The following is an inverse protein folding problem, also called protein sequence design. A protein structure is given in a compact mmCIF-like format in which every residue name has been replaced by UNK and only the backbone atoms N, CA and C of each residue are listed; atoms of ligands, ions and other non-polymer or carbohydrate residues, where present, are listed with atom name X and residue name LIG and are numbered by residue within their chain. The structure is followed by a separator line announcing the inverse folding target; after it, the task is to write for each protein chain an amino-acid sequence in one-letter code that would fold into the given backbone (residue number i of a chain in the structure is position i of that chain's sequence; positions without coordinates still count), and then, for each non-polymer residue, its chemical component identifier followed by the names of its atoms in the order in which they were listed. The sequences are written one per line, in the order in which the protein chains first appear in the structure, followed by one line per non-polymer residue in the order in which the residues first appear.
data_IF_765471606881
#
_entry.id   IF_765471606881
#
_cell.length_a   1.000
_cell.length_b   1.000
_cell.length_c   1.000
_cell.angle_alpha   90.00
_cell.angle_beta   90.00
_cell.angle_gamma   90.00
#
_symmetry.space_group_name_H-M   'P 1'
#
loop_
_entity.id
_entity.type
_entity.pdbx_description
1 polymer ?
#
# COMPACT_ATOMS: atom_id res chain seq x y z
N UNK A 1 3.48 -4.57 -5.13
CA UNK A 1 4.55 -4.26 -6.59
C UNK A 1 5.37 -5.43 -7.33
N UNK A 2 6.03 -5.91 -5.78
CA UNK A 2 7.33 -7.13 -6.13
C UNK A 2 6.63 -8.02 -7.03
N UNK A 3 5.70 -8.98 -6.65
CA UNK A 3 5.38 -9.98 -7.73
C UNK A 3 4.62 -9.11 -9.53
N UNK A 4 4.26 -8.26 -9.38
CA UNK A 4 4.04 -7.88 -10.32
C UNK A 4 5.08 -7.16 -11.34
N UNK A 5 6.35 -6.40 -10.28
CA UNK A 5 7.43 -6.54 -11.02
C UNK A 5 7.83 -7.42 -11.82
N UNK A 6 8.09 -8.59 -10.72
CA UNK A 6 8.51 -10.58 -11.29
C UNK A 6 7.98 -10.60 -12.28
N UNK A 7 6.43 -10.91 -12.45
CA UNK A 7 5.71 -11.02 -13.34
C UNK A 7 5.89 -10.43 -14.76
N UNK A 8 5.94 -8.99 -14.73
CA UNK A 8 6.24 -8.28 -15.98
C UNK A 8 7.77 -8.73 -16.80
N UNK A 9 8.86 -8.56 -15.53
CA UNK A 9 10.23 -9.00 -16.48
C UNK A 9 10.20 -10.40 -16.96
N UNK A 10 9.86 -11.67 -16.03
CA UNK A 10 10.16 -12.75 -17.01
C UNK A 10 9.22 -12.76 -18.05
N UNK A 11 7.98 -12.17 -18.15
CA UNK A 11 7.35 -12.45 -19.11
C UNK A 11 7.30 -11.77 -20.27
N UNK A 12 9.05 -10.98 -20.49
CA UNK A 12 9.38 -9.86 -21.56
C UNK A 12 11.14 -10.58 -21.36
N UNK A 13 11.67 -11.05 -20.47
CA UNK A 13 12.96 -11.65 -20.45
C UNK A 13 13.18 -12.22 -21.89
N UNK A 14 14.49 -12.43 -21.59
CA UNK A 14 14.84 -13.56 -22.75
C UNK A 14 14.86 -14.90 -22.33
N UNK A 15 14.10 -15.76 -23.33
CA UNK A 15 13.59 -17.46 -22.54
C UNK A 15 12.14 -17.31 -22.14
N UNK A 16 11.74 -16.14 -21.89
CA UNK A 16 10.49 -15.80 -21.11
C UNK A 16 8.77 -16.04 -21.92
N UNK A 17 7.90 -15.93 -21.41
CA UNK A 17 6.56 -16.10 -22.18
C UNK A 17 6.48 -15.36 -23.36
N UNK A 18 6.28 -14.39 -23.48
CA UNK A 18 6.31 -13.31 -24.78
C UNK A 18 7.58 -13.81 -25.88
N UNK A 19 8.98 -13.81 -25.17
CA UNK A 19 9.87 -14.57 -26.11
C UNK A 19 9.23 -16.41 -26.64
N UNK A 20 8.74 -16.95 -26.03
CA UNK A 20 8.45 -18.13 -26.48
C UNK A 20 7.16 -18.12 -27.39
N UNK A 21 6.31 -17.08 -27.30
CA UNK A 21 5.48 -17.09 -28.01
C UNK A 21 5.53 -15.85 -29.67
N UNK A 22 6.68 -14.94 -29.21
CA UNK A 22 7.10 -14.64 -30.72
C UNK A 22 7.86 -15.23 -31.34
N UNK A 23 9.09 -16.27 -31.01
CA UNK A 23 9.69 -16.78 -31.63
C UNK A 23 9.56 -17.69 -32.72
N UNK A 24 7.83 -18.46 -31.99
CA UNK A 24 7.09 -19.56 -32.52
C UNK A 24 6.49 -19.03 -33.67
N UNK A 25 5.85 -16.90 -33.98
CA UNK A 25 5.28 -16.44 -34.62
C UNK A 25 6.00 -15.61 -35.48
N UNK A 26 7.26 -15.40 -35.64
CA UNK A 26 8.16 -14.51 -35.98
C UNK A 26 9.61 -15.06 -36.31
N UNK A 27 9.89 -15.80 -35.58
CA UNK A 27 11.51 -16.50 -35.38
C UNK A 27 12.26 -15.35 -34.66
N UNK A 28 13.39 -16.17 -34.51
CA UNK A 28 14.79 -15.81 -33.37
C UNK A 28 14.82 -14.42 -33.37
N UNK A 29 15.10 -13.88 -34.83
CA UNK A 29 16.07 -12.76 -35.16
C UNK A 29 15.52 -11.62 -34.75
N UNK A 30 14.13 -11.28 -34.89
CA UNK A 30 13.51 -10.30 -34.26
C UNK A 30 13.29 -9.99 -32.89
N UNK A 31 13.13 -10.81 -32.36
CA UNK A 31 12.51 -10.63 -30.78
C UNK A 31 13.54 -9.46 -30.11
N UNK A 32 15.03 -9.53 -30.53
CA UNK A 32 15.69 -8.44 -29.01
C UNK A 32 15.49 -7.63 -29.96
N UNK A 33 14.72 -6.74 -31.14
CA UNK A 33 14.39 -5.56 -31.68
C UNK A 33 13.78 -4.80 -31.19
N UNK A 34 12.47 -5.32 -31.04
CA UNK A 34 11.01 -4.78 -30.76
C UNK A 34 10.47 -4.89 -29.29
N UNK A 35 11.53 -5.69 -28.22
CA UNK A 35 10.93 -5.71 -27.07
C UNK A 35 11.96 -4.74 -26.20
N UNK A 36 10.40 -4.11 -25.49
CA UNK A 36 11.02 -3.56 -24.43
C UNK A 36 11.40 -4.12 -23.23
N UNK A 37 12.65 -3.55 -22.76
CA UNK A 37 13.52 -4.08 -21.65
C UNK A 37 12.36 -3.32 -20.55
N UNK A 38 11.95 -4.05 -19.68
CA UNK A 38 11.53 -3.43 -18.41
C UNK A 38 12.63 -3.91 -16.93
N UNK A 39 13.70 -3.16 -16.74
CA UNK A 39 14.57 -2.43 -16.21
C UNK A 39 14.37 -1.72 -14.93
N UNK A 40 15.74 -1.36 -14.25
CA UNK A 40 16.02 0.02 -13.26
C UNK A 40 14.64 0.54 -13.20
N UNK A 41 15.27 1.84 -13.11
CA UNK A 41 13.58 2.76 -12.92
C UNK A 41 12.56 2.31 -13.36
N UNK A 42 12.56 2.76 -14.87
CA UNK A 42 11.49 2.18 -15.93
C UNK A 42 10.43 1.12 -15.56
N UNK A 43 11.49 -0.08 -15.29
CA UNK A 43 10.36 -1.54 -14.67
C UNK A 43 10.08 -0.99 -13.15
N UNK A 44 10.36 -0.51 -12.31
CA UNK A 44 10.08 0.09 -10.92
C UNK A 44 8.69 0.89 -10.97
N UNK A 45 8.77 1.60 -11.90
CA UNK A 45 7.40 2.88 -12.21
C UNK A 45 6.32 2.39 -12.55
N UNK A 46 6.63 1.78 -13.58
CA UNK A 46 5.44 0.79 -14.27
C UNK A 46 5.32 -0.04 -13.20
N UNK A 47 6.03 -0.78 -12.59
CA UNK A 47 5.49 -1.78 -11.40
C UNK A 47 4.58 -1.26 -10.44
N UNK A 48 4.96 -0.49 -9.96
CA UNK A 48 4.42 0.72 -8.67
C UNK A 48 3.11 1.35 -9.54
N UNK A 49 3.09 1.86 -10.32
CA UNK A 49 2.29 2.66 -11.07
C UNK A 49 0.78 1.71 -11.37
N UNK A 50 0.93 0.45 -11.79
CA UNK A 50 -0.24 -0.79 -11.99
C UNK A 50 -0.58 -1.41 -10.67
N UNK A 51 0.74 -1.62 -9.64
CA UNK A 51 -0.29 -1.61 -8.35
C UNK A 51 -0.50 -0.95 -7.18
N UNK A 52 -0.47 0.47 -7.32
CA UNK A 52 -0.66 1.29 -6.41
C UNK A 52 -1.77 2.60 -7.22
N UNK A 53 -1.86 2.44 -8.56
CA UNK A 53 -3.17 3.01 -8.73
C UNK A 53 -4.83 2.83 -7.59
N UNK A 54 -4.91 2.03 -7.53
CA UNK A 54 -5.87 1.77 -6.75
C UNK A 54 -6.44 2.49 -5.38
N UNK A 55 -5.51 3.17 -4.98
CA UNK A 55 -5.29 3.93 -4.26
C UNK A 55 -6.09 5.46 -4.10
N UNK A 56 -5.27 5.87 -5.09
CA UNK A 56 -5.69 7.69 -5.86
C UNK A 56 -7.38 6.66 -6.22
N UNK A 57 -7.97 5.94 -7.63
CA UNK A 57 -8.78 5.67 -7.56
C UNK A 57 -9.79 5.26 -6.70
N UNK A 58 -9.92 4.87 -5.72
CA UNK A 58 -11.20 4.62 -4.68
C UNK A 58 -11.41 5.83 -4.11
N UNK A 59 -10.15 6.47 -3.54
CA UNK A 59 -10.87 7.66 -2.95
C UNK A 59 -11.42 8.87 -3.54
N UNK A 60 -10.57 9.25 -4.46
CA UNK A 60 -11.43 10.07 -5.84
C UNK A 60 -12.77 9.59 -6.19
N UNK A 61 -12.90 8.55 -6.88
CA UNK A 61 -14.15 7.78 -7.07
C UNK A 61 -15.14 8.30 -5.48
N UNK A 62 -14.65 7.89 -4.50
CA UNK A 62 -15.60 8.09 -3.16
C UNK A 62 -16.13 9.17 -3.25
N UNK A 63 -14.84 10.17 -3.73
CA UNK A 63 -15.26 11.81 -3.25
C UNK A 63 -16.21 12.04 -4.56
N UNK A 64 -16.16 12.09 -5.80
CA UNK A 64 -16.70 12.09 -6.70
C UNK A 64 -18.54 11.56 -6.78
N UNK A 65 -18.22 10.43 -5.84
CA UNK A 65 -19.45 9.79 -5.68
C UNK A 65 -20.45 10.27 -4.57
N UNK A 66 -19.79 11.22 -3.09
CA UNK A 66 -20.28 11.48 -2.20
C UNK A 66 -20.31 13.40 -2.82
N UNK A 67 -20.01 13.77 -3.70
CA UNK A 67 -20.47 15.39 -4.07
C UNK A 67 -21.97 15.25 -4.83
N UNK A 68 -22.88 16.10 -3.91
CA UNK A 68 -24.41 15.99 -4.41
C UNK A 68 -24.28 16.75 -6.16
N UNK A 69 -25.45 16.25 -6.56
CA UNK A 69 -26.05 16.88 -8.04
C UNK A 69 -26.03 18.26 -8.13
N UNK A 70 -25.89 19.31 -7.17
CA UNK A 70 -25.88 20.51 -6.43
C UNK A 70 -24.45 21.05 -7.02
N UNK A 71 -23.59 20.55 -7.28
CA UNK A 71 -22.42 20.89 -7.72
C UNK A 71 -22.20 21.27 -9.57
N UNK A 72 -23.01 19.97 -10.03
CA UNK A 72 -23.34 19.93 -11.64
C UNK A 72 -24.29 21.13 -11.55
N UNK A 73 -25.23 21.12 -11.08
CA UNK A 73 -26.67 22.60 -10.78
C UNK A 73 -26.02 23.93 -10.52
N UNK A 74 -25.24 24.14 -9.90
CA UNK A 74 -24.45 25.57 -9.27
C UNK A 74 -23.21 25.57 -10.47
N UNK A 75 -22.34 24.69 -11.21
CA UNK A 75 -21.94 24.87 -12.32
C UNK A 75 -22.76 25.30 -13.48
N UNK A 76 -24.13 25.15 -13.51
CA UNK A 76 -24.87 24.99 -14.89
C UNK A 76 -25.77 26.58 -14.46
N UNK A 77 -26.04 26.79 -13.44
CA UNK A 77 -27.01 28.26 -13.06
C UNK A 77 -25.72 29.49 -13.38
N UNK A 78 -24.27 29.12 -12.88
CA UNK A 78 -23.47 29.90 -13.49
C UNK A 78 -22.92 29.79 -14.55
N UNK A 79 -23.34 29.08 -15.64
CA UNK A 79 -23.65 29.18 -17.18
C UNK A 79 -22.09 28.43 -17.91
N UNK A 80 -21.96 27.81 -17.14
CA UNK A 80 -20.03 26.48 -17.20
C UNK A 80 -20.84 25.24 -18.33
N UNK A 81 -20.25 25.11 -19.03
CA UNK A 81 -20.20 23.86 -19.83
C UNK A 81 -20.00 22.71 -18.90
N UNK A 82 -19.88 21.70 -19.03
CA UNK A 82 -20.18 20.23 -18.64
C UNK A 82 -18.54 20.23 -18.02
N UNK A 83 -17.76 20.30 -19.41
CA UNK A 83 -16.20 20.67 -19.28
C UNK A 83 -15.90 21.20 -18.08
N UNK A 84 -16.19 22.46 -18.09
CA UNK A 84 -15.76 23.56 -17.42
C UNK A 84 -16.03 23.87 -15.66
N UNK A 85 -17.44 22.89 -15.68
CA UNK A 85 -17.95 22.71 -14.12
C UNK A 85 -16.85 21.45 -13.24
N UNK A 86 -17.13 20.62 -14.31
CA UNK A 86 -15.89 19.21 -14.37
C UNK A 86 -14.67 19.96 -13.86
N UNK A 87 -13.94 20.76 -14.67
CA UNK A 87 -12.36 21.16 -14.36
C UNK A 87 -12.38 22.18 -12.92
N UNK A 88 -13.45 23.52 -13.29
CA UNK A 88 -13.56 24.81 -12.16
C UNK A 88 -14.48 24.58 -11.17
N UNK A 89 -15.45 23.14 -10.90
CA UNK A 89 -15.94 23.33 -9.49
C UNK A 89 -15.95 21.70 -9.03
N UNK A 90 -16.29 20.41 -9.60
CA UNK A 90 -16.10 18.64 -9.57
C UNK A 90 -14.21 18.57 -9.28
N UNK A 91 -13.54 19.15 -9.73
CA UNK A 91 -11.99 18.53 -10.09
C UNK A 91 -11.04 19.15 -8.72
N UNK A 92 -11.75 20.73 -8.36
CA UNK A 92 -11.28 21.20 -7.18
C UNK A 92 -11.96 20.62 -6.01
N UNK A 93 -12.82 20.26 -5.45
CA UNK A 93 -13.86 20.03 -4.48
C UNK A 93 -13.60 18.73 -4.24
N UNK A 94 -12.83 17.55 -5.52
CA UNK A 94 -11.77 16.69 -4.74
C UNK A 94 -10.33 16.63 -4.60
N UNK A 95 -9.66 17.83 -4.42
CA UNK A 95 -8.49 17.93 -4.72
C UNK A 95 -7.93 16.96 -2.98
N UNK A 96 -8.38 17.04 -2.40
CA UNK A 96 -8.03 16.71 -0.53
C UNK A 96 -8.07 14.60 -0.72
N UNK A 97 -9.21 14.28 -1.55
CA UNK A 97 -9.31 13.33 -1.71
C UNK A 97 -8.00 12.92 -2.53
N UNK A 98 -7.77 13.31 -3.57
CA UNK A 98 -6.60 13.20 -4.66
C UNK A 98 -5.48 13.24 -4.09
N UNK A 99 -5.00 14.11 -3.05
CA UNK A 99 -3.89 14.03 -2.60
C UNK A 99 -4.08 12.92 -1.22
N UNK A 100 -4.83 12.66 0.09
CA UNK A 100 -4.79 11.78 0.50
C UNK A 100 -4.22 10.60 -0.40
N UNK A 101 -5.00 9.89 -1.35
CA UNK A 101 -4.72 9.08 -2.17
C UNK A 101 -3.00 9.04 -3.04
N UNK A 102 -2.56 10.05 -3.31
CA UNK A 102 -1.26 10.13 -3.69
C UNK A 102 -0.51 10.30 -2.35
N UNK A 103 -0.63 10.73 -1.58
CA UNK A 103 -0.17 10.40 -0.43
C UNK A 103 0.38 9.13 0.16
N UNK A 104 -1.03 8.53 0.08
CA UNK A 104 -0.88 6.95 0.29
C UNK A 104 0.13 5.99 0.13
N UNK A 105 -0.03 5.94 -1.85
CA UNK A 105 0.94 5.90 -2.94
C UNK A 105 2.16 6.48 -2.08
N UNK A 106 2.66 7.70 -1.81
CA UNK A 106 4.02 7.63 -1.47
C UNK A 106 5.02 7.07 -0.46
N UNK A 107 3.53 7.08 0.71
CA UNK A 107 3.90 5.71 1.75
C UNK A 107 4.25 4.62 1.75
N UNK A 108 3.54 3.96 0.60
CA UNK A 108 3.81 2.26 -0.21
C UNK A 108 5.09 2.37 -0.35
N UNK A 109 4.98 3.68 -1.85
CA UNK A 109 6.62 3.69 -2.76
C UNK A 109 8.07 3.62 -1.86
N UNK A 110 7.61 4.66 -0.44
CA UNK A 110 9.05 5.09 0.25
C UNK A 110 8.88 3.31 1.12
N UNK A 111 8.11 2.77 1.31
CA UNK A 111 7.82 1.14 1.86
C UNK A 111 8.42 0.38 1.45
N UNK A 112 8.95 0.45 -0.07
CA UNK A 112 8.81 -0.76 -1.04
C UNK A 112 9.94 -0.92 -0.79
N UNK A 113 10.30 -2.42 -0.33
CA UNK A 113 11.94 -2.81 -0.51
C UNK A 113 11.67 -3.67 -1.36
N UNK A 114 11.01 -4.50 -1.81
CA UNK A 114 10.54 -5.61 -2.95
C UNK A 114 11.20 -5.59 -4.03
N UNK A 115 10.07 -4.62 -4.39
CA UNK A 115 10.41 -4.00 -6.16
C UNK A 115 11.61 -3.39 -6.70
N UNK A 116 12.28 -2.74 -5.66
CA UNK A 116 13.18 -1.50 -5.70
C UNK A 116 14.56 -2.37 -6.10
N UNK A 117 14.48 -3.32 -4.99
CA UNK A 117 15.53 -4.82 -4.75
C UNK A 117 15.35 -5.25 -5.66
N UNK A 118 13.92 -5.84 -6.27
CA UNK A 118 14.05 -6.60 -7.63
C UNK A 118 14.72 -5.65 -8.87
N UNK A 119 14.66 -4.56 -9.07
CA UNK A 119 15.12 -3.94 -10.07
C UNK A 119 16.70 -3.56 -10.14
N UNK A 120 17.08 -3.37 -8.47
CA UNK A 120 18.58 -2.88 -8.26
C UNK A 120 18.67 -1.71 -7.92
N UNK A 121 17.80 -1.11 -7.66
CA UNK A 121 17.80 0.71 -7.39
C UNK A 121 17.95 0.73 -5.78
N UNK A 122 18.90 1.63 -5.56
CA UNK A 122 19.39 1.67 -4.27
C UNK A 122 18.50 2.97 -3.82
N UNK A 123 18.03 2.55 -2.50
CA UNK A 123 16.84 3.63 -2.20
C UNK A 123 17.24 3.39 -0.51
N UNK A 124 16.45 3.95 0.02
CA UNK A 124 16.66 4.29 1.75
C UNK A 124 16.24 2.74 2.30
N UNK A 125 15.44 2.31 1.79
CA UNK A 125 14.64 1.23 2.12
C UNK A 125 15.91 -0.09 2.01
N UNK A 126 16.51 0.04 0.85
CA UNK A 126 17.27 -1.28 0.46
C UNK A 126 18.69 -0.70 1.18
N UNK A 127 19.19 0.10 1.20
CA UNK A 127 20.37 0.75 2.20
C UNK A 127 19.78 0.78 3.70
N UNK A 128 18.55 0.65 4.58
CA UNK A 128 18.23 0.01 5.70
C UNK A 128 18.63 -1.69 5.72
N UNK A 129 18.11 -2.53 4.68
CA UNK A 129 18.19 -3.97 4.81
C UNK A 129 19.23 -4.97 4.84
N UNK A 130 20.20 -3.56 3.71
CA UNK A 130 21.26 -3.99 3.70
C UNK A 130 22.35 -3.75 4.87
N UNK A 131 22.44 -2.45 5.30
CA UNK A 131 22.79 -2.26 6.41
C UNK A 131 22.99 -3.35 7.76
N UNK A 132 21.35 -3.45 8.15
CA UNK A 132 20.96 -4.43 9.08
C UNK A 132 21.53 -6.38 8.38
N UNK A 133 21.38 -6.26 7.45
CA UNK A 133 21.32 -7.56 6.91
C UNK A 133 22.56 -8.31 6.60
N UNK A 134 22.87 -7.62 5.27
CA UNK A 134 24.39 -7.42 4.60
C UNK A 134 25.40 -7.31 5.52
N UNK A 135 25.55 -6.17 6.66
CA UNK A 135 26.16 -5.68 7.30
C UNK A 135 27.06 -5.77 8.65
N UNK A 136 25.25 -6.38 8.97
CA UNK A 136 25.36 -6.44 10.50
C UNK A 136 25.26 -4.93 11.44
N UNK A 137 25.16 -4.23 11.05
CA UNK A 137 25.27 -2.47 11.50
C UNK A 137 23.88 -2.30 11.61
N UNK A 138 23.36 -2.55 12.94
CA UNK A 138 21.91 -2.03 13.60
C UNK A 138 22.07 -0.39 13.32
N UNK A 139 23.06 -0.05 13.98
CA UNK A 139 23.54 1.39 14.25
C UNK A 139 23.30 2.00 12.78
N UNK A 140 23.92 2.12 11.57
CA UNK A 140 23.92 2.77 10.80
C UNK A 140 22.18 2.48 10.16
N UNK A 141 21.42 1.12 10.34
CA UNK A 141 20.19 0.95 9.89
C UNK A 141 19.20 1.80 10.61
N UNK A 142 19.33 2.04 12.07
CA UNK A 142 19.27 3.01 12.93
C UNK A 142 19.37 4.72 12.07
N UNK A 143 19.89 4.91 11.74
CA UNK A 143 19.94 6.30 11.61
C UNK A 143 19.45 6.44 10.26
N UNK A 144 19.51 5.91 9.23
CA UNK A 144 18.96 5.69 8.24
C UNK A 144 17.12 5.59 7.99
N UNK A 145 16.84 4.23 9.15
CA UNK A 145 15.16 4.74 9.65
C UNK A 145 15.03 5.76 9.48
N UNK A 146 15.73 6.44 11.06
CA UNK A 146 15.15 8.21 11.42
C UNK A 146 15.30 9.06 9.76
N UNK A 147 16.18 8.88 9.13
CA UNK A 147 16.06 9.74 7.87
C UNK A 147 14.87 9.23 7.18
N UNK A 148 14.57 8.35 6.79
CA UNK A 148 13.66 7.82 6.20
C UNK A 148 11.92 8.21 7.32
N UNK A 149 11.96 8.21 8.38
CA UNK A 149 11.17 8.32 9.20
C UNK A 149 10.25 10.03 9.32
N UNK A 150 11.28 10.75 8.46
CA UNK A 150 11.57 12.29 8.81
C UNK A 150 11.11 12.45 7.58
N UNK A 151 11.40 11.96 6.08
CA UNK A 151 10.70 12.07 4.92
C UNK A 151 9.07 11.84 4.91
N UNK A 152 8.86 11.01 5.66
CA UNK A 152 7.33 10.33 5.97
C UNK A 152 6.57 11.15 6.78
N UNK A 153 6.88 11.87 7.83
CA UNK A 153 6.69 12.96 8.50
C UNK A 153 6.41 13.86 7.98
N UNK A 154 7.46 14.41 7.07
CA UNK A 154 7.20 15.23 6.18
C UNK A 154 6.06 15.53 5.14
N UNK A 155 5.96 14.29 4.56
CA UNK A 155 4.93 14.34 3.65
C UNK A 155 3.46 14.14 4.47
N UNK A 156 3.40 13.45 5.34
CA UNK A 156 1.98 13.82 6.51
C UNK A 156 1.86 14.92 6.94
N UNK A 157 2.34 15.70 7.15
CA UNK A 157 2.83 17.38 7.38
C UNK A 157 1.96 18.09 6.37
N UNK A 158 2.29 17.75 4.78
CA UNK A 158 1.91 18.33 4.25
C UNK A 158 0.47 17.81 3.85
N UNK A 159 0.48 16.52 3.32
CA UNK A 159 -1.27 15.54 3.61
C UNK A 159 -2.10 16.68 4.80
N UNK A 160 -1.57 16.50 5.52
CA UNK A 160 -2.40 17.44 6.34
C UNK A 160 -2.79 18.44 6.42
N UNK A 161 -1.50 19.50 6.20
CA UNK A 161 -2.05 20.72 5.93
C UNK A 161 -2.67 21.38 4.63
N UNK A 162 -2.80 20.36 3.77
CA UNK A 162 -3.59 20.39 2.36
C UNK A 162 -5.00 19.93 2.87
N UNK A 163 -5.17 19.25 3.50
CA UNK A 163 -6.71 19.01 4.14
C UNK A 163 -7.13 19.64 5.17
N UNK A 164 -6.27 20.56 5.80
CA UNK A 164 -6.89 21.63 6.95
C UNK A 164 -7.74 22.96 6.25
N UNK A 165 -7.48 22.80 4.66
CA UNK A 165 -8.59 24.05 3.87
C UNK A 165 -9.65 23.43 3.58
N UNK A 166 -9.96 22.41 3.06
CA UNK A 166 -11.20 21.68 3.09
C UNK A 166 -12.24 21.51 3.96
N UNK A 167 -13.05 22.05 4.62
CA UNK A 167 -14.14 21.96 5.59
C UNK A 167 -15.29 21.20 4.68
N UNK A 168 -15.04 20.33 4.98
CA UNK A 168 -16.22 18.85 4.45
C UNK A 168 -17.26 19.14 5.41
N UNK A 169 -18.40 20.21 4.93
CA UNK A 169 -19.84 19.80 5.09
C UNK A 169 -20.22 19.20 4.23
N UNK A 170 -20.24 17.97 4.89
CA UNK A 170 -21.31 16.34 3.83
C UNK A 170 -22.29 17.09 4.36
N UNK A 171 -23.19 17.28 4.12
CA UNK A 171 -24.66 17.30 4.40
C UNK A 171 -25.32 15.90 4.75
N UNK A 172 -25.68 15.82 5.80
CA UNK A 172 -26.13 14.34 6.25
C UNK A 172 -27.72 14.26 5.54
N UNK A 173 -28.29 15.11 5.17
CA UNK A 173 -29.55 14.88 4.91
C UNK A 173 -29.98 15.81 2.95
N UNK A 174 -30.32 14.57 2.57
CA UNK A 174 -30.52 15.46 1.48
C UNK A 174 -29.68 14.78 -0.22
N UNK A 175 -28.04 13.85 -0.05
CA UNK A 175 -27.72 13.71 -0.95
C UNK A 175 -28.54 12.49 -1.73
N UNK A 176 -29.09 13.60 -2.90
CA UNK A 176 -29.62 13.11 -4.56
C UNK A 176 -28.52 12.56 -4.97
N UNK A 177 -28.24 10.79 -5.60
CA UNK A 177 -27.51 10.07 -6.28
C UNK A 177 -27.28 11.03 -7.10
N UNK A 178 -25.82 11.20 -7.88
CA UNK A 178 -25.44 11.79 -9.08
C UNK A 178 -26.05 11.41 -10.27
N UNK A 179 -27.09 11.51 -11.30
CA UNK A 179 -27.63 10.79 -12.12
C UNK A 179 -26.33 10.34 -13.53
N UNK A 180 -26.64 8.62 -13.30
CA UNK A 180 -25.90 8.01 -14.27
C UNK A 180 -25.83 8.43 -15.92
N UNK A 181 -25.36 8.76 -16.37
CA UNK A 181 -24.94 9.42 -17.85
C UNK A 181 -24.92 8.01 -18.71
N UNK A 182 -25.93 7.60 -19.34
CA UNK A 182 -25.63 6.23 -20.17
C UNK A 182 -24.88 6.39 -21.09
N UNK A 183 -23.43 5.76 -21.39
CA UNK A 183 -23.04 6.18 -22.95
C UNK A 183 -22.91 5.54 -24.06
N UNK A 184 -24.01 5.62 -24.95
CA UNK A 184 -24.52 4.49 -26.08
C UNK A 184 -23.51 4.66 -27.55
N UNK A 185 -23.15 3.56 -27.68
CA UNK A 185 -22.71 3.66 -29.13
C UNK A 185 -21.03 3.52 -28.52
N UNK A 186 -20.38 4.62 -29.79
CA UNK A 186 -19.03 4.88 -29.96
C UNK A 186 -18.39 5.44 -28.39
N UNK A 187 -19.70 6.03 -28.14
CA UNK A 187 -19.26 7.12 -27.00
C UNK A 187 -18.76 6.34 -25.66
N UNK A 188 -19.45 4.95 -25.80
CA UNK A 188 -18.85 4.19 -24.70
C UNK A 188 -17.35 3.38 -25.01
N UNK A 189 -17.26 3.37 -26.21
CA UNK A 189 -15.77 2.31 -25.99
C UNK A 189 -14.64 2.53 -25.14
N UNK A 190 -14.61 4.45 -26.05
CA UNK A 190 -13.06 4.57 -24.72
C UNK A 190 -12.86 4.76 -23.71
N UNK A 191 -14.21 5.24 -22.97
CA UNK A 191 -14.06 4.37 -21.40
C UNK A 191 -13.60 2.89 -21.19
N UNK A 192 -14.77 2.33 -22.32
CA UNK A 192 -14.82 0.51 -21.62
C UNK A 192 -13.37 0.20 -21.81
N UNK A 193 -12.58 0.34 -23.35
CA UNK A 193 -11.47 0.30 -23.64
C UNK A 193 -10.17 0.45 -22.53
N UNK A 194 -10.00 1.70 -21.77
CA UNK A 194 -9.13 2.44 -21.00
C UNK A 194 -9.34 1.77 -19.74
N UNK A 195 -10.50 1.25 -19.69
CA UNK A 195 -10.58 0.56 -17.67
C UNK A 195 -10.22 -1.06 -18.53
N UNK A 196 -10.86 -1.56 -19.19
CA UNK A 196 -10.47 -2.85 -19.07
C UNK A 196 -8.91 -3.01 -19.63
N UNK A 197 -8.15 -1.65 -20.38
CA UNK A 197 -6.91 -2.15 -20.67
C UNK A 197 -6.08 -2.40 -19.31
N UNK A 198 -6.55 -1.25 -18.15
CA UNK A 198 -6.15 -0.91 -16.63
C UNK A 198 -6.58 -2.28 -15.74
N UNK A 199 -7.37 -2.73 -15.80
CA UNK A 199 -7.69 -4.23 -15.25
C UNK A 199 -7.05 -5.05 -15.74
N UNK A 200 -6.86 -5.66 -17.01
CA UNK A 200 -6.05 -6.19 -17.74
C UNK A 200 -4.35 -6.30 -17.24
N UNK A 201 -4.09 -5.41 -17.29
CA UNK A 201 -2.62 -5.03 -16.88
C UNK A 201 -2.42 -4.74 -15.30
N UNK A 202 -3.30 -4.12 -14.30
CA UNK A 202 -2.77 -4.94 -12.94
C UNK A 202 -3.66 -5.46 -12.61
N UNK A 203 -4.30 -6.70 -13.32
CA UNK A 203 -4.69 -8.17 -12.44
C UNK A 203 -4.77 -9.26 -13.19
N UNK A 204 -5.26 -9.08 -14.15
CA UNK A 204 -4.85 -10.21 -15.44
C UNK A 204 -4.03 -10.90 -16.22
N UNK A 205 -3.40 -9.92 -16.16
CA UNK A 205 -1.92 -10.06 -16.77
C UNK A 205 -1.14 -10.67 -15.61
N UNK A 206 -1.20 -10.27 -14.58
CA UNK A 206 0.33 -10.91 -13.40
C UNK A 206 -0.48 -12.17 -12.68
N UNK A 207 -1.43 -12.46 -12.79
CA UNK A 207 -2.43 -13.90 -12.31
C UNK A 207 -2.59 -14.81 -13.41
N UNK A 208 -2.17 -14.61 -14.91
CA UNK A 208 -2.20 -15.42 -15.62
C UNK A 208 -1.19 -16.22 -16.05
N UNK A 209 0.06 -15.19 -15.23
CA UNK A 209 1.39 -15.40 -15.50
C UNK A 209 1.40 -16.07 -14.44
N UNK A 210 1.35 -15.88 -12.92
CA UNK A 210 1.35 -16.94 -12.29
C UNK A 210 0.86 -18.01 -12.31
N UNK A 211 -0.20 -18.23 -12.83
CA UNK A 211 -1.11 -19.06 -13.34
C UNK A 211 -0.56 -20.03 -14.08
N UNK A 212 0.28 -19.57 -15.30
CA UNK A 212 0.83 -20.70 -16.38
C UNK A 212 1.92 -21.44 -15.85
N UNK A 213 2.61 -20.44 -15.36
CA UNK A 213 4.04 -21.28 -14.31
C UNK A 213 3.53 -22.11 -13.35
N UNK A 214 2.60 -21.80 -12.79
CA UNK A 214 1.91 -23.23 -11.58
C UNK A 214 1.76 -24.37 -12.58
N UNK A 215 1.14 -23.92 -13.59
CA UNK A 215 0.66 -25.33 -14.67
C UNK A 215 1.75 -25.97 -14.98
N UNK A 216 2.70 -25.35 -15.39
CA UNK A 216 4.06 -25.34 -16.79
C UNK A 216 5.24 -26.14 -15.78
N UNK A 217 5.42 -25.84 -14.44
CA UNK A 217 6.33 -26.22 -13.61
C UNK A 217 5.81 -26.69 -12.03
N UNK A 218 5.02 -28.10 -12.13
CA UNK A 218 3.85 -28.43 -11.33
C UNK A 218 5.21 -29.56 -10.06
N UNK A 219 6.48 -29.58 -10.37
CA UNK A 219 7.48 -30.60 -9.66
C UNK A 219 8.59 -29.38 -9.06
N UNK A 220 8.18 -27.96 -9.04
CA UNK A 220 8.88 -26.92 -8.03
C UNK A 220 7.91 -26.95 -6.60
N UNK A 221 7.05 -27.55 -7.03
CA UNK A 221 6.12 -27.10 -5.85
C UNK A 221 5.58 -28.62 -4.62
N UNK A 222 6.46 -29.63 -5.34
CA UNK A 222 6.29 -31.09 -4.76
C UNK A 222 7.25 -31.01 -3.42
N UNK A 223 8.33 -30.38 -3.44
CA UNK A 223 9.07 -30.27 -2.21
C UNK A 223 8.81 -29.25 -1.45
N UNK A 224 7.77 -28.46 -1.22
CA UNK A 224 7.00 -27.45 -0.79
C UNK A 224 6.00 -27.43 0.25
N UNK A 225 6.32 -27.63 1.50
CA UNK A 225 4.93 -28.38 2.61
C UNK A 225 3.99 -26.95 2.00
N UNK A 226 3.35 -26.92 1.01
CA UNK A 226 2.25 -26.04 1.27
C UNK A 226 0.90 -26.21 2.21
N UNK A 227 0.82 -26.71 2.70
CA UNK A 227 -0.27 -27.16 3.64
C UNK A 227 0.14 -26.37 5.29
N UNK A 228 1.63 -26.87 5.91
CA UNK A 228 1.77 -26.50 6.86
C UNK A 228 2.62 -24.50 6.61
N UNK A 229 2.75 -24.17 5.48
CA UNK A 229 2.61 -23.02 4.95
C UNK A 229 1.30 -21.91 4.71
N UNK A 230 0.18 -22.45 4.36
CA UNK A 230 -1.05 -21.85 4.43
C UNK A 230 -1.41 -22.34 5.98
N UNK A 231 -1.44 -23.06 6.90
CA UNK A 231 -2.03 -23.18 8.35
C UNK A 231 -1.39 -21.59 8.91
N UNK A 232 -0.26 -22.02 8.65
CA UNK A 232 0.88 -20.95 9.29
C UNK A 232 0.64 -19.58 9.41
N UNK A 233 0.56 -19.01 8.08
CA UNK A 233 -0.09 -17.66 7.89
C UNK A 233 -1.68 -17.97 7.77
N UNK A 234 -2.89 -18.61 7.78
CA UNK A 234 -3.88 -18.27 8.49
C UNK A 234 -4.04 -18.22 9.98
N UNK A 235 -3.12 -18.94 10.74
CA UNK A 235 -2.92 -18.87 11.97
C UNK A 235 -2.84 -17.74 12.44
N UNK A 236 -1.39 -16.65 11.50
CA UNK A 236 -0.71 -15.89 12.03
C UNK A 236 -1.94 -14.72 11.86
N UNK A 237 -2.85 -14.63 10.36
CA UNK A 237 -3.84 -13.33 10.07
C UNK A 237 -4.94 -13.58 11.17
N UNK A 238 -5.40 -15.12 11.78
CA UNK A 238 -6.26 -14.74 12.44
C UNK A 238 -6.35 -14.37 14.00
N UNK A 239 -5.07 -14.63 14.74
CA UNK A 239 -4.51 -14.16 16.09
C UNK A 239 -4.03 -12.63 15.78
N UNK A 240 -3.32 -12.57 14.41
CA UNK A 240 -3.63 -10.67 14.78
C UNK A 240 -4.72 -9.90 14.45
N UNK A 241 -5.60 -10.52 13.36
CA UNK A 241 -7.00 -9.85 13.43
C UNK A 241 -7.76 -10.04 14.74
N UNK A 242 -8.22 -10.63 15.02
CA UNK A 242 -8.33 -11.19 16.30
C UNK A 242 -7.95 -9.94 17.67
N UNK A 243 -6.60 -9.69 17.74
CA UNK A 243 -5.87 -8.95 18.68
C UNK A 243 -6.30 -7.45 18.42
N UNK A 244 -6.20 -6.90 16.93
CA UNK A 244 -6.60 -5.80 16.59
C UNK A 244 -8.17 -5.55 16.55
N UNK A 245 -9.01 -6.29 16.81
CA UNK A 245 -10.05 -6.22 16.51
C UNK A 245 -10.62 -5.79 18.07
N UNK A 246 -10.21 -6.82 19.33
CA UNK A 246 -10.68 -6.68 20.49
C UNK A 246 -9.96 -5.34 20.93
N UNK A 247 -8.78 -4.63 20.75
CA UNK A 247 -7.77 -3.92 21.33
C UNK A 247 -8.65 -2.19 20.70
N UNK A 248 -8.85 -2.43 19.54
CA UNK A 248 -9.70 -1.45 19.03
C UNK A 248 -11.17 -1.11 19.29
N UNK A 249 -11.85 -2.30 19.95
CA UNK A 249 -12.95 -2.17 20.10
C UNK A 249 -13.01 -1.48 21.39
N UNK A 250 -11.72 -2.13 22.01
CA UNK A 250 -12.12 -1.88 23.57
C UNK A 250 -11.23 0.11 23.74
N UNK A 251 -10.90 0.20 22.62
CA UNK A 251 -10.23 1.57 22.58
C UNK A 251 -11.07 2.45 22.18
N UNK A 252 -12.02 2.18 21.57
CA UNK A 252 -13.24 3.39 20.70
C UNK A 252 -14.20 3.14 21.63
N UNK A 253 -14.75 1.80 22.49
CA UNK A 253 -15.48 1.85 24.05
C UNK A 253 -15.33 2.95 24.58
N UNK A 254 -13.91 2.68 25.47
CA UNK A 254 -13.47 3.41 26.60
C UNK A 254 -13.41 5.23 26.15
N UNK A 255 -12.94 5.54 24.56
CA UNK A 255 -13.18 6.73 24.34
C UNK A 255 -14.94 7.07 24.45
N UNK A 256 -15.48 6.17 24.10
CA UNK A 256 -17.14 7.05 24.21
C UNK A 256 -17.68 6.95 25.78
N UNK A 257 -16.62 6.50 26.39
CA UNK A 257 -17.24 6.21 28.27
C UNK A 257 -16.94 7.27 28.62
N UNK A 258 -15.14 7.27 28.79
CA UNK A 258 -14.60 7.70 29.50
C UNK A 258 -14.84 9.45 29.46
N UNK A 259 -14.84 10.35 28.04
CA UNK A 259 -14.52 11.55 27.27
C UNK A 259 -13.31 12.20 27.65
N UNK A 260 -12.33 10.92 28.30
CA UNK A 260 -11.19 11.85 28.54
C UNK A 260 -9.99 11.96 27.30
N UNK A 261 -10.01 13.28 27.57
CA UNK A 261 -8.70 14.18 26.40
C UNK A 261 -7.81 13.35 26.28
N UNK A 262 -7.09 12.98 27.18
CA UNK A 262 -5.87 11.59 27.44
C UNK A 262 -6.47 10.56 26.44
N UNK A 263 -7.53 9.62 26.78
CA UNK A 263 -7.65 8.46 26.03
C UNK A 263 -7.66 9.08 24.20
N UNK A 264 -7.83 10.14 23.88
CA UNK A 264 -8.85 10.45 22.91
C UNK A 264 -7.12 10.91 22.24
N UNK A 265 -6.39 11.25 22.47
CA UNK A 265 -4.50 11.73 22.15
C UNK A 265 -4.36 10.41 21.71
N UNK A 266 -3.99 9.55 22.87
CA UNK A 266 -3.16 8.46 22.76
C UNK A 266 -3.85 7.25 21.39
N UNK A 267 -4.78 7.44 21.72
CA UNK A 267 -5.71 7.04 20.31
C UNK A 267 -5.56 7.20 18.99
N UNK A 268 -5.52 9.08 18.80
CA UNK A 268 -4.99 9.50 17.63
C UNK A 268 -3.26 9.06 17.50
N UNK A 269 -2.62 9.59 18.65
CA UNK A 269 -1.45 8.66 18.23
C UNK A 269 -1.05 7.62 17.74
N UNK A 270 -1.45 6.76 18.39
CA UNK A 270 -1.71 5.33 17.77
C UNK A 270 -2.02 4.92 16.24
N UNK A 271 -3.03 5.79 15.87
CA UNK A 271 -3.01 5.68 14.59
C UNK A 271 -2.32 6.53 13.40
N UNK A 272 -1.21 6.96 14.27
CA UNK A 272 -0.05 6.94 13.01
C UNK A 272 0.92 5.75 12.68
N UNK A 273 0.78 4.98 13.12
CA UNK A 273 1.41 3.46 13.00
C UNK A 273 1.18 3.04 11.73
N UNK A 274 0.39 2.86 11.10
CA UNK A 274 0.49 2.83 9.48
C UNK A 274 1.36 3.84 8.88
N UNK A 275 1.93 5.11 8.91
CA UNK A 275 2.70 5.95 8.14
C UNK A 275 3.78 4.98 8.55
N UNK A 276 4.15 3.99 9.19
CA UNK A 276 5.79 3.84 9.26
C UNK A 276 5.94 2.82 8.58
N UNK A 277 6.94 2.72 7.54
CA UNK A 277 7.27 1.36 6.95
C UNK A 277 7.71 0.45 7.92
N UNK A 278 7.66 -1.09 7.05
CA UNK A 278 7.72 -2.24 8.07
C UNK A 278 8.97 -2.66 8.12
N UNK A 279 10.07 -1.99 7.06
CA UNK A 279 11.53 -2.00 7.48
C UNK A 279 11.86 -1.45 8.60
N UNK A 280 11.83 0.18 9.04
CA UNK A 280 11.55 0.82 10.42
C UNK A 280 10.88 0.06 11.31
N UNK A 281 9.98 0.01 11.33
CA UNK A 281 9.54 -1.04 12.23
C UNK A 281 10.40 -2.45 12.45
N UNK A 282 10.33 -3.08 11.59
CA UNK A 282 11.52 -4.63 12.57
C UNK A 282 12.78 -3.97 12.86
N UNK A 283 13.28 -2.65 12.82
CA UNK A 283 14.84 -2.41 12.93
C UNK A 283 14.17 -2.03 14.81
N UNK A 284 13.45 -0.90 14.01
CA UNK A 284 13.10 -0.51 15.71
C UNK A 284 12.74 -1.87 17.16
N UNK A 285 12.02 -2.06 16.46
CA UNK A 285 11.90 -3.20 17.56
C UNK A 285 12.50 -3.99 17.44
N UNK A 286 13.22 -4.91 16.80
CA UNK A 286 14.85 -5.04 16.94
C UNK A 286 15.94 -4.56 18.16
N UNK A 287 15.82 -3.18 18.32
CA UNK A 287 16.61 -2.47 18.52
C UNK A 287 15.79 -2.07 19.80
N UNK A 288 14.90 -1.67 19.90
CA UNK A 288 14.32 -1.71 21.55
C UNK A 288 14.18 -3.36 22.57
N UNK A 289 13.60 -4.50 21.58
CA UNK A 289 13.93 -5.67 22.60
C UNK A 289 15.14 -6.17 22.90
N UNK A 290 16.01 -5.64 21.82
CA UNK A 290 18.23 -5.69 22.58
C UNK A 290 18.03 -4.96 23.77
N UNK A 291 18.34 -3.71 23.49
CA UNK A 291 17.89 -2.71 24.87
C UNK A 291 17.50 -3.05 25.40
N UNK A 292 16.10 -3.45 25.79
CA UNK A 292 15.49 -4.15 26.93
C UNK A 292 15.41 -5.69 27.80
N UNK A 293 16.35 -6.69 27.02
CA UNK A 293 16.68 -7.60 27.26
C UNK A 293 18.34 -7.16 28.00
N UNK A 294 18.93 -6.48 27.55
CA UNK A 294 20.85 -5.89 28.25
C UNK A 294 20.13 -5.26 29.15
N UNK A 295 19.32 -4.40 29.42
CA UNK A 295 18.39 -3.51 30.51
C UNK A 295 17.96 -4.43 31.68
N UNK A 296 17.26 -5.22 31.31
CA UNK A 296 17.00 -6.89 31.95
C UNK A 296 17.68 -7.48 32.95
N UNK A 297 18.97 -8.02 31.82
CA UNK A 297 19.61 -8.41 32.46
C UNK A 297 21.08 -8.17 33.47
N UNK A 298 21.43 -6.54 33.27
CA UNK A 298 21.85 -6.22 33.71
C UNK A 298 21.75 -5.78 35.20
N UNK A 299 20.00 -5.48 35.35
CA UNK A 299 19.30 -4.89 36.25
C UNK A 299 18.91 -6.17 37.52
N UNK A 300 17.95 -6.97 36.45
CA UNK A 300 17.21 -8.01 37.58
C UNK A 300 18.12 -9.57 37.04
N UNK A 301 19.06 -9.84 36.81
CA UNK A 301 20.32 -10.62 36.44
C UNK A 301 19.11 -11.88 35.55
N UNK A 302 17.96 -11.40 34.55
CA UNK A 302 17.31 -12.13 34.37
C UNK A 302 17.96 -12.40 32.52
N UNK A 303 17.80 -13.83 33.06
CA UNK A 303 18.23 -14.64 31.19
C UNK A 303 17.44 -13.71 29.95
N UNK A 304 17.82 -13.49 29.02
CA UNK A 304 17.47 -12.74 27.81
C UNK A 304 16.35 -12.80 27.50
N UNK A 305 15.33 -11.90 27.10
CA UNK A 305 14.34 -11.63 26.57
C UNK A 305 13.70 -11.38 25.27
N UNK A 306 15.23 -11.50 24.76
CA UNK A 306 15.72 -11.36 23.41
C UNK A 306 14.98 -12.50 22.16
N UNK A 307 15.00 -13.52 22.60
CA UNK A 307 14.46 -14.63 21.89
C UNK A 307 12.87 -14.77 21.84
N UNK A 308 12.34 -13.87 23.15
CA UNK A 308 10.76 -14.17 23.08
C UNK A 308 10.18 -13.46 22.07
N UNK A 309 10.83 -12.32 21.81
CA UNK A 309 10.18 -11.07 20.45
C UNK A 309 10.90 -11.51 19.51
N UNK A 310 12.20 -11.47 19.23
CA UNK A 310 13.26 -11.64 18.02
C UNK A 310 12.72 -12.92 17.52
N UNK A 311 12.46 -12.94 15.98
CA UNK A 311 11.97 -14.23 15.36
C UNK A 311 11.10 -14.77 16.10
N UNK A 312 9.65 -14.62 16.87
CA UNK A 312 8.90 -15.06 17.26
C UNK A 312 7.58 -14.40 16.64
N UNK A 313 6.40 -15.77 16.75
CA UNK A 313 4.92 -15.11 16.51
C UNK A 313 4.60 -13.86 17.10
N UNK A 314 5.00 -13.62 18.52
CA UNK A 314 4.93 -12.67 19.43
C UNK A 314 5.09 -11.04 19.10
N UNK A 315 6.61 -11.38 18.15
CA UNK A 315 6.92 -10.02 18.11
C UNK A 315 6.59 -9.40 16.27
N UNK A 316 6.26 -10.40 15.91
CA UNK A 316 4.94 -10.62 14.22
C UNK A 316 3.73 -9.50 14.55
N UNK A 317 3.16 -10.35 15.52
CA UNK A 317 1.92 -9.75 16.13
C UNK A 317 1.87 -8.71 16.63
N UNK A 318 3.15 -8.41 17.24
CA UNK A 318 3.09 -6.82 17.64
C UNK A 318 3.90 -5.71 16.31
N UNK A 319 4.47 -6.54 15.95
CA UNK A 319 4.91 -5.78 14.46
C UNK A 319 3.22 -5.28 13.70
N UNK A 320 2.38 -5.87 13.47
CA UNK A 320 1.23 -6.21 12.78
C UNK A 320 0.51 -4.95 13.44
N UNK A 321 0.41 -5.10 14.53
CA UNK A 321 -0.64 -4.41 16.07
C UNK A 321 0.23 -3.11 15.66
N UNK A 322 1.00 -2.47 15.48
CA UNK A 322 1.66 -0.76 15.39
C UNK A 322 1.41 -0.66 14.28
N UNK A 323 1.46 -1.25 13.14
CA UNK A 323 0.80 -1.06 11.72
C UNK A 323 -0.56 -1.11 11.37
N UNK A 324 -1.38 -2.22 11.70
CA UNK A 324 -2.59 -1.92 11.14
C UNK A 324 -3.79 -1.70 12.33
N UNK A 325 -3.22 -0.95 13.19
CA UNK A 325 -4.22 -0.69 14.85
C UNK A 325 -4.68 1.02 14.07
N UNK A 326 -4.49 1.02 13.42
CA UNK A 326 -5.19 2.18 12.36
C UNK A 326 -6.52 1.94 11.31
N UNK A 327 -6.01 1.03 11.05
CA UNK A 327 -7.29 0.82 10.01
C UNK A 327 -8.32 0.12 10.74
N UNK A 328 -8.28 -1.12 11.85
CA UNK A 328 -9.42 -1.63 13.00
C UNK A 328 -9.53 -0.46 13.61
N UNK A 329 -9.27 0.67 13.91
CA UNK A 329 -9.91 1.20 14.94
C UNK A 329 -10.97 2.54 14.19
N UNK A 330 -10.50 2.98 12.67
CA UNK A 330 -10.97 4.05 11.73
C UNK A 330 -12.15 2.66 11.51
N UNK A 331 -11.86 1.53 11.12
CA UNK A 331 -12.96 0.44 10.54
C UNK A 331 -14.34 0.90 12.06
N UNK A 332 -14.09 0.36 12.92
CA UNK A 332 -14.85 0.37 14.32
C UNK A 332 -15.53 1.75 14.67
N UNK A 333 -15.09 2.74 14.49
CA UNK A 333 -14.84 4.15 15.16
C UNK A 333 -16.31 4.66 13.54
N UNK A 334 -16.52 4.19 12.35
CA UNK A 334 -16.89 4.78 11.29
C UNK A 334 -18.80 4.20 11.36
#
# INVERSE_FOLDING_TARGET
AYIYAYSLTAFFENYGTAFTILTNLFGEYEYNKYIPKFDGSFGSIISMSFSFFGYVYVLTRASFYYQSQNLIEVGKNLGFSSRESFLKIIMPSARPAIIAGLSLVAMECLSDFGTVSFFSISTLTTGIYNSWIAFDDLNTANQLSFLLLVFILFLFLIENYSRKGAKYHQPTRGLKPIPKIELIGKKSLFPTLFCSFIFFFSFIFPVSQMMYWTVKFPKYFQDIDLLSLNINTMLLVVLSSTCLISFSFLTNYGNRVSKSKFLNYLSTFSISGYAIPGVILAVALITFFSWLSDFSSSTFGLKSFKSIFIGSIFGLILAYFIRFFSLSFNGIKS
#
